data_IF_625729963323
#
_entry.id   IF_625729963323
#
_cell.length_a   1.000
_cell.length_b   1.000
_cell.length_c   1.000
_cell.angle_alpha   90.00
_cell.angle_beta   90.00
_cell.angle_gamma   90.00
#
_symmetry.space_group_name_H-M   'P 1'
#
loop_
_entity.id
_entity.type
_entity.pdbx_description
1 polymer ?
#
# COMPACT_ATOMS: atom_id res chain seq x y z
N UNK A 1 11.95 6.27 1.12
CA UNK A 1 11.83 4.60 1.13
C UNK A 1 13.41 4.64 1.39
N UNK A 2 14.25 4.82 1.60
CA UNK A 2 15.35 5.14 1.90
C UNK A 2 15.78 5.47 3.80
N UNK A 3 15.45 6.83 3.64
CA UNK A 3 15.48 6.99 5.41
C UNK A 3 14.54 6.25 6.31
N UNK A 4 12.81 6.02 5.85
CA UNK A 4 12.49 5.22 6.47
C UNK A 4 13.50 3.82 6.51
N UNK A 5 14.04 2.98 5.53
CA UNK A 5 14.47 1.96 6.22
C UNK A 5 15.76 1.92 6.94
N UNK A 6 16.34 2.87 6.65
CA UNK A 6 17.79 3.30 7.52
C UNK A 6 16.81 2.99 9.26
N UNK A 7 15.95 3.86 9.36
CA UNK A 7 15.51 3.91 10.47
C UNK A 7 14.90 2.32 10.99
N UNK A 8 14.50 1.91 10.38
CA UNK A 8 13.64 0.51 11.05
C UNK A 8 14.89 -0.07 10.95
N UNK A 9 15.89 -0.35 10.27
CA UNK A 9 17.32 -0.95 10.56
C UNK A 9 17.73 -0.82 11.74
N UNK A 10 17.85 0.88 12.30
CA UNK A 10 18.39 1.32 12.87
C UNK A 10 17.85 0.74 14.32
N UNK A 11 16.63 0.28 14.12
CA UNK A 11 16.05 -0.07 15.73
C UNK A 11 15.35 -1.27 15.71
N UNK A 12 15.81 -2.41 14.80
CA UNK A 12 16.21 -3.50 14.36
C UNK A 12 14.33 -3.97 14.29
N UNK A 13 13.88 -3.16 13.42
CA UNK A 13 12.29 -3.51 13.36
C UNK A 13 12.29 -4.22 11.64
N UNK A 14 13.31 -3.86 11.26
CA UNK A 14 13.46 -4.66 9.91
C UNK A 14 13.45 -6.71 10.00
N UNK A 15 14.44 -6.81 11.05
CA UNK A 15 13.85 -8.27 11.25
C UNK A 15 12.99 -8.65 12.17
N UNK A 16 12.34 -7.57 13.37
CA UNK A 16 10.85 -7.52 13.66
C UNK A 16 9.35 -7.84 13.12
N UNK A 17 8.92 -6.93 12.10
CA UNK A 17 8.16 -6.36 11.45
C UNK A 17 7.66 -7.98 10.63
N UNK A 18 8.58 -8.78 10.02
CA UNK A 18 8.57 -9.79 9.31
C UNK A 18 8.57 -11.21 10.14
N UNK A 19 8.57 -11.28 11.16
CA UNK A 19 8.35 -12.06 12.37
C UNK A 19 6.69 -11.87 12.92
N UNK A 20 6.16 -10.42 13.02
CA UNK A 20 5.37 -10.44 13.46
C UNK A 20 4.00 -11.55 12.70
N UNK A 21 3.10 -11.58 13.81
CA UNK A 21 1.80 -12.87 13.72
C UNK A 21 0.86 -12.58 13.80
N UNK A 22 0.65 -11.07 14.39
CA UNK A 22 -0.72 -10.42 14.51
C UNK A 22 -0.74 -9.06 13.11
N UNK A 23 -2.35 -8.80 12.84
CA UNK A 23 -2.20 -7.90 11.68
C UNK A 23 -0.93 -6.60 11.58
N UNK A 24 -0.85 -6.74 10.00
CA UNK A 24 -0.33 -5.48 10.46
C UNK A 24 -0.80 -4.52 9.01
N UNK A 25 -0.70 -3.47 9.17
CA UNK A 25 -1.03 -2.49 8.15
C UNK A 25 0.28 -1.87 7.76
N UNK A 26 0.62 -1.70 6.49
CA UNK A 26 1.01 -0.40 5.90
C UNK A 26 -0.15 0.34 5.34
N UNK A 27 0.43 1.84 5.33
CA UNK A 27 -0.06 2.87 4.96
C UNK A 27 0.97 3.55 4.26
N UNK A 28 0.30 3.75 2.61
CA UNK A 28 1.23 4.93 1.43
C UNK A 28 2.88 4.35 1.62
N UNK A 29 3.68 4.76 2.08
CA UNK A 29 4.58 4.54 1.97
C UNK A 29 4.86 2.92 2.69
N UNK A 30 4.62 2.93 3.59
CA UNK A 30 4.26 1.60 4.70
C UNK A 30 3.98 0.14 3.69
N UNK A 31 3.26 0.21 2.50
CA UNK A 31 2.44 -0.90 1.82
C UNK A 31 3.73 -0.84 0.66
N UNK A 32 4.77 0.56 0.20
CA UNK A 32 5.78 0.03 -0.26
C UNK A 32 6.88 -0.92 0.48
N UNK A 33 7.07 -0.32 1.63
CA UNK A 33 8.12 -0.90 2.11
C UNK A 33 7.91 -2.24 2.53
N UNK A 34 6.53 -2.93 2.34
CA UNK A 34 6.56 -4.28 2.39
C UNK A 34 6.97 -5.11 1.30
N UNK A 35 7.54 -4.37 0.38
CA UNK A 35 7.80 -5.31 -0.95
C UNK A 35 9.37 -5.25 -0.93
N UNK A 36 9.75 -6.27 -1.80
CA UNK A 36 11.12 -6.66 -1.76
C UNK A 36 12.25 -5.40 -1.88
N UNK A 37 11.67 -4.59 -3.11
CA UNK A 37 12.55 -3.21 -3.73
C UNK A 37 11.76 -1.95 -3.90
N UNK A 38 12.23 -1.17 -4.00
CA UNK A 38 11.71 0.18 -4.90
C UNK A 38 12.39 0.86 -5.48
N UNK A 39 12.24 1.38 -6.50
CA UNK A 39 13.12 2.25 -7.59
C UNK A 39 13.11 3.98 -6.94
N UNK A 40 12.10 3.88 -5.82
CA UNK A 40 12.54 5.18 -4.26
C UNK A 40 14.33 5.02 -4.02
N UNK A 41 15.00 5.47 -4.71
CA UNK A 41 16.39 5.63 -4.08
C UNK A 41 16.66 4.10 -4.10
N UNK A 42 16.38 3.23 -4.88
CA UNK A 42 16.87 1.44 -5.45
C UNK A 42 17.18 1.03 -4.06
N UNK A 43 16.51 0.84 -3.41
CA UNK A 43 16.29 0.20 -1.70
C UNK A 43 15.55 -0.55 -1.58
N UNK A 44 15.90 -1.65 -0.97
CA UNK A 44 15.28 -3.04 -0.67
C UNK A 44 14.81 -2.77 0.21
N UNK A 45 13.23 -3.41 0.54
CA UNK A 45 12.21 -3.16 1.35
C UNK A 45 12.51 -4.36 2.33
N UNK A 46 11.31 -4.46 3.04
CA UNK A 46 10.75 -6.05 4.08
C UNK A 46 11.02 -7.24 3.50
N UNK A 47 11.00 -7.20 2.33
CA UNK A 47 10.86 -8.11 1.90
C UNK A 47 9.60 -9.43 1.51
N UNK A 48 8.31 -8.92 1.92
CA UNK A 48 7.03 -9.67 2.61
C UNK A 48 6.26 -9.81 1.29
N UNK A 49 6.36 -8.83 0.26
CA UNK A 49 5.75 -9.12 -1.06
C UNK A 49 6.97 -9.28 -2.31
N UNK A 50 6.52 -10.01 -2.87
CA UNK A 50 7.28 -10.30 -3.82
C UNK A 50 7.39 -9.69 -5.16
N UNK A 51 7.32 -8.37 -5.05
CA UNK A 51 7.37 -7.17 -6.09
C UNK A 51 8.10 -6.22 -6.05
N UNK A 52 8.65 -5.74 -6.98
CA UNK A 52 9.36 -4.13 -6.98
C UNK A 52 8.29 -2.59 -7.20
N UNK A 53 8.50 -2.10 -6.19
CA UNK A 53 7.72 -0.48 -6.37
C UNK A 53 8.58 0.02 -7.29
N UNK A 54 7.77 0.33 -8.67
CA UNK A 54 8.10 1.48 -9.28
C UNK A 54 7.95 2.68 -9.81
N UNK A 55 8.30 3.24 -10.38
CA UNK A 55 7.98 5.07 -10.22
C UNK A 55 6.99 5.15 -11.65
N UNK A 56 6.47 5.94 -11.59
CA UNK A 56 5.01 6.28 -12.76
C UNK A 56 6.01 7.21 -13.62
N UNK A 57 5.48 6.82 -14.76
CA UNK A 57 6.14 7.44 -16.31
C UNK A 57 6.04 8.71 -16.47
N UNK A 58 6.73 9.68 -16.90
CA UNK A 58 7.06 10.56 -17.94
C UNK A 58 5.71 11.47 -18.38
N UNK A 59 4.72 10.22 -18.65
CA UNK A 59 3.31 10.48 -19.28
C UNK A 59 2.61 11.18 -18.41
N UNK A 60 2.77 11.18 -17.20
CA UNK A 60 2.11 11.74 -16.35
C UNK A 60 2.30 12.58 -15.20
N UNK A 61 1.76 13.44 -14.86
CA UNK A 61 1.87 14.11 -13.01
C UNK A 61 2.22 13.31 -12.50
N UNK A 62 3.56 13.89 -11.78
CA UNK A 62 3.93 12.82 -10.96
C UNK A 62 4.05 14.09 -9.93
N UNK A 63 3.51 13.91 -8.21
CA UNK A 63 3.20 13.33 -8.19
C UNK A 63 1.74 12.78 -8.14
N UNK A 64 1.41 11.70 -8.28
CA UNK A 64 -0.74 11.51 -8.27
C UNK A 64 -0.86 11.76 -6.94
N UNK A 65 -1.83 13.15 -7.08
CA UNK A 65 -1.96 14.09 -5.98
C UNK A 65 -3.47 13.86 -5.74
N UNK A 66 -4.16 13.49 -5.13
CA UNK A 66 -6.34 13.63 -5.03
C UNK A 66 -7.10 12.49 -4.97
N UNK A 67 -8.05 12.16 -5.33
CA UNK A 67 -9.15 11.69 -5.44
C UNK A 67 -8.67 10.65 -6.03
N UNK A 68 -8.78 9.20 -6.36
CA UNK A 68 -8.93 8.47 -6.99
C UNK A 68 -9.87 7.13 -6.97
N UNK A 69 -10.30 6.81 -7.73
CA UNK A 69 -11.41 5.57 -7.79
C UNK A 69 -10.70 4.23 -7.58
N UNK A 70 -11.13 3.09 -6.51
CA UNK A 70 -11.30 1.84 -6.11
C UNK A 70 -11.78 0.87 -6.24
N UNK A 71 -11.43 0.01 -6.99
CA UNK A 71 -11.77 -1.25 -7.07
C UNK A 71 -11.31 -2.36 -6.29
N UNK A 72 -11.98 -3.25 -5.56
CA UNK A 72 -11.33 -4.13 -4.47
C UNK A 72 -12.30 -5.32 -4.38
N UNK A 73 -11.66 -6.31 -4.06
CA UNK A 73 -12.11 -7.69 -3.80
C UNK A 73 -13.59 -7.76 -2.58
N UNK A 74 -13.77 -6.89 -1.96
CA UNK A 74 -14.96 -6.80 -1.20
C UNK A 74 -14.97 -7.75 -0.21
N UNK A 75 -13.48 -8.09 0.52
CA UNK A 75 -12.84 -8.75 1.53
C UNK A 75 -12.48 -8.42 2.69
N UNK A 76 -12.13 -8.63 3.84
CA UNK A 76 -10.96 -8.54 4.38
C UNK A 76 -11.09 -7.02 4.63
N UNK A 77 -9.75 -6.31 4.20
CA UNK A 77 -10.37 -4.69 4.49
C UNK A 77 -10.90 -3.79 4.14
N UNK A 78 -11.92 -4.38 2.93
CA UNK A 78 -12.67 -4.20 2.10
C UNK A 78 -14.14 -4.39 1.96
N UNK A 79 -14.21 -4.93 2.84
CA UNK A 79 -15.78 -5.91 3.24
C UNK A 79 -16.84 -4.31 3.19
N UNK A 80 -17.79 -4.30 2.94
CA UNK A 80 -18.71 -3.36 2.98
C UNK A 80 -18.06 -1.93 2.56
N UNK A 81 -17.59 -1.87 1.87
CA UNK A 81 -16.85 -0.73 1.36
C UNK A 81 -17.45 -0.68 0.52
N UNK A 82 -18.25 0.59 -0.60
CA UNK A 82 -18.65 0.30 -2.12
C UNK A 82 -17.37 0.14 -3.44
N UNK A 83 -17.97 -0.41 -4.02
CA UNK A 83 -16.87 -0.55 -5.55
C UNK A 83 -16.75 1.04 -6.03
N UNK A 84 -15.52 1.43 -6.37
CA UNK A 84 -15.61 2.43 -7.36
C UNK A 84 -15.71 3.44 -5.90
N UNK A 85 -15.53 3.35 -5.22
CA UNK A 85 -15.53 4.39 -3.95
C UNK A 85 -14.24 5.34 -4.31
N UNK A 86 -14.28 6.41 -3.85
CA UNK A 86 -12.86 7.49 -3.81
C UNK A 86 -12.09 7.41 -2.79
N UNK A 87 -10.73 7.16 -2.69
CA UNK A 87 -9.71 7.30 -1.99
C UNK A 87 -8.43 8.46 -1.97
N UNK A 88 -7.80 8.67 -0.89
CA UNK A 88 -7.13 9.83 -1.57
C UNK A 88 -5.68 9.47 -1.46
N UNK A 89 -5.25 9.86 -2.35
CA UNK A 89 -3.60 9.25 -2.79
C UNK A 89 -3.06 10.43 -3.23
N UNK A 90 -1.45 10.42 -2.66
CA UNK A 90 -0.69 11.23 -2.68
C UNK A 90 1.01 10.71 -3.00
N UNK A 91 0.80 10.20 -4.09
CA UNK A 91 2.35 9.15 -4.21
C UNK A 91 3.24 9.25 -5.69
N UNK A 92 4.40 8.96 -5.46
CA UNK A 92 5.37 8.85 -6.79
C UNK A 92 5.62 7.79 -7.70
N UNK A 93 5.51 6.47 -6.72
CA UNK A 93 5.87 5.26 -6.75
C UNK A 93 4.37 4.49 -6.63
N UNK A 94 4.37 3.43 -7.42
CA UNK A 94 3.43 2.31 -7.34
C UNK A 94 3.56 0.64 -7.17
N UNK A 95 2.77 -0.20 -6.59
CA UNK A 95 3.03 -1.23 -6.85
C UNK A 95 2.16 -1.68 -8.21
N UNK A 96 2.66 -2.91 -9.04
CA UNK A 96 2.44 -3.33 -10.17
C UNK A 96 1.25 -4.29 -9.54
N UNK A 97 0.35 -4.66 -10.83
CA UNK A 97 -0.33 -5.63 -9.83
C UNK A 97 0.10 -6.66 -9.89
N UNK A 98 -0.55 -7.29 -8.98
CA UNK A 98 0.97 -8.82 -8.53
C UNK A 98 -0.68 -10.04 -7.79
N UNK A 99 -0.07 -11.10 -7.36
CA UNK A 99 -0.81 -11.92 -7.04
C UNK A 99 -1.29 -11.40 -5.68
N UNK A 100 -0.87 -11.00 -4.91
CA UNK A 100 -1.47 -10.53 -3.92
C UNK A 100 -2.12 -9.30 -3.75
N UNK A 101 -2.30 -9.10 -4.94
CA UNK A 101 -3.20 -7.72 -4.81
C UNK A 101 -5.12 -7.49 -4.34
N UNK A 102 -5.13 -7.17 -3.73
CA UNK A 102 -6.75 -6.03 -3.32
C UNK A 102 -7.45 -6.05 -3.57
N UNK A 103 -6.76 -4.51 -4.05
CA UNK A 103 -7.31 -3.47 -4.52
C UNK A 103 -6.71 -2.74 -5.69
N UNK A 104 -7.20 -2.33 -6.91
CA UNK A 104 -6.50 -1.55 -7.60
C UNK A 104 -7.10 -0.16 -8.24
N UNK A 105 -6.31 0.71 -8.44
CA UNK A 105 -6.65 1.75 -8.81
C UNK A 105 -5.92 2.22 -10.60
N UNK A 106 -6.60 3.26 -10.98
CA UNK A 106 -6.08 3.54 -12.53
C UNK A 106 -4.88 4.87 -12.77
N UNK A 107 -4.04 5.00 -13.16
CA UNK A 107 -3.20 6.00 -13.30
C UNK A 107 -1.90 5.91 -13.83
N UNK A 108 -1.83 6.31 -15.34
CA UNK A 108 -1.08 5.50 -16.53
C UNK A 108 -1.05 4.11 -16.75
N UNK A 109 -1.95 3.62 -16.38
CA UNK A 109 -2.07 2.09 -16.19
C UNK A 109 -3.12 1.55 -15.03
N UNK A 110 -3.35 0.07 -15.08
CA UNK A 110 -3.59 -0.27 -13.95
C UNK A 110 -2.21 -0.76 -12.67
N UNK A 111 -2.68 -0.10 -11.27
CA UNK A 111 -1.36 -0.32 -9.95
C UNK A 111 -2.41 -0.99 -8.93
N UNK A 112 -1.61 -1.39 -8.12
CA UNK A 112 -2.18 -2.03 -6.56
C UNK A 112 -2.72 -0.83 -5.75
N UNK A 113 -3.50 -0.72 -5.67
CA UNK A 113 -3.83 0.62 -4.16
C UNK A 113 -3.77 -0.70 -2.61
N UNK A 114 -4.10 -2.12 -2.96
CA UNK A 114 -4.21 -2.68 -1.94
C UNK A 114 -3.26 -3.61 -2.27
N UNK A 115 -2.79 -4.75 -1.01
CA UNK A 115 -2.16 -5.75 -0.75
C UNK A 115 -2.39 -6.51 0.13
N UNK A 116 -2.43 -8.05 0.18
CA UNK A 116 -2.52 -8.97 1.12
C UNK A 116 -1.68 -10.16 1.33
N UNK A 117 -0.82 -10.10 2.06
CA UNK A 117 0.18 -11.29 2.15
C UNK A 117 -0.07 -12.00 4.11
N UNK A 118 -0.58 -13.02 3.82
CA UNK A 118 -0.50 -13.68 5.73
C UNK A 118 -1.19 -12.39 6.56
N UNK A 119 -0.60 -12.15 7.65
CA UNK A 119 -1.07 -10.81 8.44
C UNK A 119 -0.70 -9.48 7.81
N UNK A 120 -0.26 -9.78 6.42
CA UNK A 120 0.31 -8.29 6.37
C UNK A 120 -1.06 -7.86 5.23
N UNK A 121 -1.08 -6.38 5.36
CA UNK A 121 -1.95 -5.74 4.65
C UNK A 121 -1.25 -4.06 4.34
N UNK A 122 -1.63 -4.05 3.06
CA UNK A 122 -1.45 -2.29 2.55
C UNK A 122 -2.07 -1.56 1.58
N UNK A 123 -1.93 -0.66 2.07
CA UNK A 123 -2.90 0.23 1.46
C UNK A 123 -2.37 1.53 0.72
N UNK A 124 -2.44 1.95 -0.47
CA UNK A 124 -1.42 2.90 -1.22
C UNK A 124 -2.05 4.54 -0.73
N UNK A 125 -3.46 4.40 -0.75
CA UNK A 125 -3.96 5.64 -0.28
C UNK A 125 -3.80 5.97 1.37
N UNK A 126 -4.89 7.15 1.74
CA UNK A 126 -4.53 7.54 2.94
C UNK A 126 -5.86 7.39 3.53
N UNK A 127 -6.28 6.08 4.45
CA UNK A 127 -7.40 5.87 4.48
C UNK A 127 -7.73 6.81 6.01
N UNK A 128 -7.00 7.73 6.29
CA UNK A 128 -7.27 8.58 7.65
C UNK A 128 -7.63 9.82 6.71
N UNK A 129 -7.64 10.21 5.72
CA UNK A 129 -7.49 11.21 4.42
C UNK A 129 -8.95 10.55 3.36
N UNK A 130 -9.60 9.80 3.73
CA UNK A 130 -10.64 9.09 2.74
C UNK A 130 -11.89 8.86 3.15
N UNK A 131 -12.22 10.22 3.77
CA UNK A 131 -13.62 10.33 4.42
C UNK A 131 -14.54 8.72 5.14
N UNK A 132 -15.38 8.52 4.92
CA UNK A 132 -16.44 7.71 5.28
C UNK A 132 -15.55 6.03 4.72
N UNK A 133 -14.94 5.91 3.78
CA UNK A 133 -14.79 4.70 2.76
C UNK A 133 -13.41 4.46 3.93
N UNK A 134 -12.53 5.50 4.36
CA UNK A 134 -11.42 5.22 4.66
C UNK A 134 -11.52 5.04 6.44
N UNK A 135 -12.36 5.63 6.92
CA UNK A 135 -12.72 5.31 8.54
C UNK A 135 -13.15 3.38 8.41
N UNK A 136 -14.20 3.17 7.49
CA UNK A 136 -14.47 1.97 7.33
C UNK A 136 -13.53 0.87 7.31
N UNK A 137 -12.60 1.32 6.22
CA UNK A 137 -11.20 0.29 6.15
C UNK A 137 -10.18 0.34 7.34
N UNK A 138 -10.05 1.28 8.17
CA UNK A 138 -9.89 1.20 9.61
C UNK A 138 -10.61 0.18 10.54
N UNK A 139 -11.68 0.34 10.61
CA UNK A 139 -12.43 -0.08 11.43
C UNK A 139 -12.50 -1.85 11.17
N UNK A 140 -12.29 -1.90 9.60
CA UNK A 140 -12.44 -3.13 9.58
C UNK A 140 -11.15 -3.86 9.59
N UNK A 141 -9.90 -2.89 9.78
CA UNK A 141 -8.97 -3.76 10.21
C UNK A 141 -8.60 -4.13 11.79
N UNK A 142 -9.24 -3.30 12.87
CA UNK A 142 -9.30 -3.36 13.96
C UNK A 142 -10.12 -4.67 14.11
N UNK A 143 -11.20 -5.23 13.53
CA UNK A 143 -11.88 -6.41 13.77
C UNK A 143 -11.15 -7.25 13.02
N UNK A 144 -10.26 -7.77 12.59
CA UNK A 144 -9.00 -9.11 11.61
C UNK A 144 -8.64 -9.66 12.39
#
# INVERSE_FOLDING_TARGET
>A
AVSAMKKLIKNGLDQLIPSLKQPVLGICLGMQLLCDKTEEGETNGLGIVPTKVLRFPNTVKVPQMGWNLVTHSNTGLFRGIQQGCHMYLVHSYFVPIEEETSAKSYYAGEYSVGIKKNNFYGVQFHPEKSSKAGSQLLENFLKI
#
